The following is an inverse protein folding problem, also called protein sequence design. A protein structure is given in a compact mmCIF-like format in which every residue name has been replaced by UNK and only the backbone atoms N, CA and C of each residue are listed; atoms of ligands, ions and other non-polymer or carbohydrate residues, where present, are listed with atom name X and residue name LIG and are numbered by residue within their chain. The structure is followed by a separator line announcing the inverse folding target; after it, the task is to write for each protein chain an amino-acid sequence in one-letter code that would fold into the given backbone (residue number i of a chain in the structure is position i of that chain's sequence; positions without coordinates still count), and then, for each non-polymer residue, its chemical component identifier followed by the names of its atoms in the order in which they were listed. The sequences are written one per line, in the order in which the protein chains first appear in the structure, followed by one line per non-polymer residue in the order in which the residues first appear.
data_IF_396378611918
#
_entry.id   IF_396378611918
#
_cell.length_a   1.000
_cell.length_b   1.000
_cell.length_c   1.000
_cell.angle_alpha   90.00
_cell.angle_beta   90.00
_cell.angle_gamma   90.00
#
_symmetry.space_group_name_H-M   'P 1'
#
loop_
_entity.id
_entity.type
_entity.pdbx_description
1 polymer ?
#
# COMPACT_ATOMS: atom_id res chain seq x y z
N UNK A 1 -5.61 22.73 -10.40
CA UNK A 1 -5.87 23.05 -8.85
C UNK A 1 -6.83 21.96 -8.27
N UNK A 2 -6.34 20.79 -8.73
CA UNK A 2 -7.30 19.56 -7.73
C UNK A 2 -6.87 19.41 -6.81
N UNK A 3 -5.61 19.79 -5.97
CA UNK A 3 -4.13 19.44 -5.00
C UNK A 3 -4.86 19.30 -3.67
N UNK A 4 -5.07 20.65 -3.11
CA UNK A 4 -4.95 21.43 -2.30
C UNK A 4 -6.26 21.13 -1.29
N UNK A 5 -7.49 21.65 -1.94
CA UNK A 5 -9.39 20.59 -1.42
C UNK A 5 -8.99 19.26 -1.19
N UNK A 6 -8.74 18.07 -2.38
CA UNK A 6 -8.58 17.23 -1.98
C UNK A 6 -7.61 16.44 -1.07
N UNK A 7 -6.37 17.00 -0.79
CA UNK A 7 -6.08 16.98 0.17
C UNK A 7 -6.62 17.12 1.34
N UNK A 8 -7.01 18.61 1.51
CA UNK A 8 -7.41 18.63 3.23
C UNK A 8 -9.09 17.61 3.69
N UNK A 9 -9.72 17.31 2.51
CA UNK A 9 -10.84 16.31 2.40
C UNK A 9 -10.12 15.59 3.08
N UNK A 10 -9.28 14.69 2.46
CA UNK A 10 -8.40 13.59 2.85
C UNK A 10 -7.93 13.27 3.84
N UNK A 11 -7.49 14.70 4.55
CA UNK A 11 -6.68 14.54 6.01
C UNK A 11 -7.72 14.87 6.97
N UNK A 12 -9.00 15.81 6.65
CA UNK A 12 -10.40 15.60 7.64
C UNK A 12 -10.52 14.13 7.79
N UNK A 13 -10.77 13.72 6.72
CA UNK A 13 -11.83 12.28 6.39
C UNK A 13 -11.04 11.01 7.29
N UNK A 14 -9.65 11.03 6.83
CA UNK A 14 -8.55 9.43 7.32
C UNK A 14 -8.57 10.01 9.37
N UNK A 15 -8.61 11.01 9.73
CA UNK A 15 -8.91 10.73 11.18
C UNK A 15 -9.79 10.40 11.96
N UNK A 16 -10.98 9.44 11.29
CA UNK A 16 -12.30 8.95 11.28
C UNK A 16 -11.46 7.05 11.28
N UNK A 17 -10.43 6.93 10.17
CA UNK A 17 -9.72 5.51 9.62
C UNK A 17 -9.73 5.17 10.40
N UNK A 18 -9.40 3.49 11.03
CA UNK A 18 -8.38 2.67 11.57
C UNK A 18 -7.10 3.45 11.12
N UNK A 19 -6.15 3.50 12.01
CA UNK A 19 -4.49 3.47 11.74
C UNK A 19 -3.65 2.82 12.26
N UNK A 20 -2.31 2.53 11.26
CA UNK A 20 -1.73 2.00 11.56
C UNK A 20 -0.29 2.77 11.19
N UNK A 21 0.76 2.49 12.02
CA UNK A 21 1.97 3.02 12.74
C UNK A 21 3.09 2.02 11.51
N UNK A 22 3.37 2.65 10.93
CA UNK A 22 4.56 1.85 9.98
C UNK A 22 6.03 1.74 10.96
N UNK A 23 6.19 0.02 10.65
CA UNK A 23 7.50 -0.18 11.03
C UNK A 23 8.47 0.50 10.25
N UNK A 24 10.02 1.23 10.83
CA UNK A 24 11.20 1.07 9.85
C UNK A 24 11.06 1.21 8.83
N UNK A 25 11.13 -0.77 8.20
CA UNK A 25 10.58 -0.77 7.18
C UNK A 25 9.88 -0.50 6.10
N UNK A 26 9.07 -0.65 6.31
CA UNK A 26 7.61 -0.25 6.22
C UNK A 26 7.54 1.42 5.53
N UNK A 27 8.19 2.20 6.35
CA UNK A 27 8.33 3.31 5.97
C UNK A 27 9.44 3.50 4.78
N UNK A 28 10.21 2.80 4.75
CA UNK A 28 11.01 2.89 3.55
C UNK A 28 11.01 2.34 2.15
N UNK A 29 9.82 1.20 2.63
CA UNK A 29 9.19 0.67 1.08
C UNK A 29 8.30 1.83 0.65
N UNK A 30 7.41 2.47 1.80
CA UNK A 30 6.50 3.27 1.17
C UNK A 30 7.12 5.13 0.62
N UNK A 31 8.42 5.72 0.90
CA UNK A 31 9.22 6.53 0.44
C UNK A 31 9.52 5.85 -1.03
N UNK A 32 10.10 4.41 -1.35
CA UNK A 32 9.94 3.95 -2.44
C UNK A 32 9.13 4.05 -3.38
N UNK A 33 8.08 3.61 -3.16
CA UNK A 33 6.74 3.96 -3.71
C UNK A 33 6.20 5.32 -3.92
N UNK A 34 6.45 6.14 -2.73
CA UNK A 34 5.89 7.69 -2.96
C UNK A 34 7.46 8.28 -4.13
N UNK A 35 8.28 8.02 -3.89
CA UNK A 35 9.61 8.50 -4.81
C UNK A 35 10.01 7.97 -6.25
N UNK A 36 8.99 7.24 -6.36
CA UNK A 36 8.84 6.32 -7.97
C UNK A 36 10.37 5.19 -8.24
N UNK A 37 10.54 5.08 -6.74
CA UNK A 37 11.67 4.03 -6.86
C UNK A 37 11.41 2.33 -6.93
N UNK A 38 10.15 2.36 -6.55
CA UNK A 38 8.90 1.08 -7.42
C UNK A 38 8.57 1.10 -8.42
N UNK A 39 8.74 2.13 -9.19
CA UNK A 39 8.04 1.83 -10.34
C UNK A 39 7.73 1.30 -11.43
N UNK A 40 7.02 0.25 -12.10
CA UNK A 40 5.44 1.03 -11.95
C UNK A 40 4.64 0.43 -10.72
N UNK A 41 5.28 0.23 -9.66
CA UNK A 41 3.72 -0.24 -8.75
C UNK A 41 3.41 1.76 -8.34
N UNK A 42 2.29 1.08 -8.15
CA UNK A 42 1.68 2.47 -7.53
C UNK A 42 1.13 2.91 -6.22
N UNK A 43 1.99 1.85 -5.24
CA UNK A 43 1.20 0.86 -4.22
C UNK A 43 1.25 -0.17 -3.69
N UNK A 44 1.33 -0.58 -2.63
CA UNK A 44 1.55 -1.63 -2.14
C UNK A 44 1.22 -2.72 -2.78
N UNK A 45 1.34 -4.08 -2.88
CA UNK A 45 0.98 -4.90 -4.20
C UNK A 45 -0.37 -5.46 -3.88
N UNK A 46 -0.99 -5.55 -4.52
CA UNK A 46 -2.46 -6.27 -4.69
C UNK A 46 -2.40 -8.27 -4.61
N UNK A 47 -3.29 -9.17 -3.75
CA UNK A 47 -3.01 -10.25 -3.93
C UNK A 47 -2.67 -11.00 -5.45
N UNK A 48 -3.14 -10.27 -6.45
CA UNK A 48 -2.90 -10.97 -7.64
C UNK A 48 -1.69 -10.47 -7.78
N UNK A 49 -1.05 -9.04 -7.91
CA UNK A 49 0.33 -9.17 -7.74
C UNK A 49 1.26 -9.89 -7.10
N UNK A 50 1.12 -10.09 -5.75
CA UNK A 50 1.49 -11.28 -4.97
C UNK A 50 1.79 -12.16 -5.49
N UNK A 51 0.87 -13.08 -5.69
CA UNK A 51 0.69 -14.33 -5.90
C UNK A 51 1.48 -14.31 -7.19
N UNK A 52 1.55 -13.58 -8.27
CA UNK A 52 2.17 -13.53 -9.39
C UNK A 52 3.83 -13.25 -9.25
N UNK A 53 4.02 -12.29 -8.15
CA UNK A 53 5.42 -12.62 -7.86
C UNK A 53 6.35 -13.57 -7.25
N UNK A 54 5.18 -14.04 -6.34
CA UNK A 54 5.76 -15.37 -5.38
C UNK A 54 6.40 -16.18 -6.54
N UNK A 55 5.17 -16.74 -7.49
CA UNK A 55 4.81 -18.00 -8.30
C UNK A 55 5.75 -17.61 -9.33
N UNK A 56 6.01 -16.41 -10.36
CA UNK A 56 6.36 -16.51 -11.34
C UNK A 56 7.79 -15.20 -11.89
N UNK A 57 8.29 -14.57 -10.44
CA UNK A 57 8.64 -13.45 -10.53
C UNK A 57 8.00 -12.37 -11.19
N UNK A 58 7.15 -11.73 -11.47
CA UNK A 58 6.56 -11.13 -12.46
C UNK A 58 5.17 -10.64 -11.41
N UNK A 59 5.08 -8.99 -12.02
CA UNK A 59 3.27 -8.65 -11.44
C UNK A 59 2.35 -9.21 -12.37
N UNK A 60 0.78 -9.14 -12.08
CA UNK A 60 0.25 -9.70 -12.91
C UNK A 60 0.10 -9.31 -14.06
N UNK A 61 0.29 -8.02 -14.79
CA UNK A 61 0.71 -7.30 -16.10
C UNK A 61 1.94 -8.34 -16.72
N UNK A 62 2.23 -9.27 -16.25
CA UNK A 62 3.67 -9.40 -16.77
C UNK A 62 5.10 -8.94 -16.41
N UNK A 63 4.88 -8.03 -16.23
CA UNK A 63 6.08 -7.13 -15.94
C UNK A 63 7.20 -7.67 -14.74
N UNK A 64 8.54 -7.96 -15.31
CA UNK A 64 9.60 -8.58 -14.49
C UNK A 64 10.05 -8.12 -12.99
N UNK A 65 9.02 -8.73 -11.97
CA UNK A 65 9.14 -8.39 -10.77
C UNK A 65 9.71 -9.49 -9.59
N UNK A 66 10.67 -9.36 -8.88
CA UNK A 66 11.27 -10.93 -8.07
C UNK A 66 11.07 -10.85 -6.86
N UNK A 67 10.69 -9.55 -6.42
CA UNK A 67 10.47 -8.93 -4.61
C UNK A 67 9.29 -8.27 -4.25
N UNK A 68 8.33 -9.01 -3.35
CA UNK A 68 7.12 -8.66 -3.12
C UNK A 68 7.56 -7.40 -2.11
N UNK A 69 6.33 -6.53 -2.61
CA UNK A 69 6.38 -5.24 -2.00
C UNK A 69 5.03 -5.37 -1.24
N UNK A 70 4.98 -5.14 0.17
CA UNK A 70 3.74 -5.30 0.96
C UNK A 70 3.23 -4.97 1.85
N UNK A 71 2.16 -4.77 2.42
CA UNK A 71 2.17 -4.08 3.75
C UNK A 71 1.22 -4.98 4.65
N UNK A 72 2.35 -5.69 5.43
CA UNK A 72 1.89 -6.61 6.64
C UNK A 72 1.32 -5.48 7.99
N UNK A 73 0.29 -6.48 8.36
CA UNK A 73 -0.14 -5.87 10.02
C UNK A 73 -0.32 -6.74 10.81
N UNK A 74 -0.55 -6.51 12.19
CA UNK A 74 -0.90 -7.54 12.84
C UNK A 74 -2.59 -8.30 12.48
N UNK A 75 -2.21 -9.46 13.27
CA UNK A 75 -4.12 -9.74 12.87
C UNK A 75 -4.82 -9.44 13.57
N UNK A 76 -4.54 -8.56 14.78
CA UNK A 76 -5.28 -7.66 15.34
C UNK A 76 -5.73 -6.69 14.50
N UNK A 77 -5.08 -6.53 13.99
CA UNK A 77 -5.79 -4.98 13.06
C UNK A 77 -6.13 -5.57 11.54
N UNK A 78 -5.88 -6.95 11.33
CA UNK A 78 -6.89 -7.31 9.89
C UNK A 78 -7.94 -7.93 10.05
N UNK A 79 -8.19 -8.37 11.34
CA UNK A 79 -9.84 -8.50 12.03
C UNK A 79 -10.67 -7.87 11.84
N UNK A 80 -10.39 -6.11 11.95
CA UNK A 80 -11.02 -5.20 11.90
C UNK A 80 -11.19 -4.48 10.93
N UNK A 81 -10.30 -5.20 9.70
CA UNK A 81 -10.65 -4.22 8.64
C UNK A 81 -10.97 -5.14 7.97
N UNK A 82 -12.31 -4.54 6.64
CA UNK A 82 -12.76 -5.36 5.56
C UNK A 82 -12.05 -4.44 4.17
N UNK A 83 -12.87 -5.49 3.49
CA UNK A 83 -12.51 -4.81 1.65
C UNK A 83 -13.59 -3.40 1.44
N UNK A 84 -12.74 -2.83 1.09
CA UNK A 84 -13.52 -1.07 0.97
C UNK A 84 -13.43 -0.49 2.01
N UNK A 85 -13.33 -0.84 3.35
CA UNK A 85 -12.42 0.30 4.45
C UNK A 85 -11.41 0.96 3.91
N UNK A 86 -11.06 2.40 4.29
CA UNK A 86 -9.85 3.24 4.13
C UNK A 86 -8.96 2.86 6.02
N UNK A 87 -7.73 2.38 5.50
CA UNK A 87 -6.86 2.48 6.42
C UNK A 87 -5.77 3.65 6.56
N UNK A 88 -5.32 4.84 7.52
CA UNK A 88 -4.11 5.52 7.68
C UNK A 88 -3.07 4.79 7.92
N UNK A 89 -1.89 5.23 7.51
CA UNK A 89 -0.43 5.09 7.89
C UNK A 89 0.16 6.57 8.64
#
# INVERSE_FOLDING_TARGET
MAGDERINELKTESVAWPSWDLTPRQVCDLELLMAGGFSPLRGFMTRADYETVVRDMRLADGTLWPIPVTLDVTEELAGRLRSGDWLSL
#
